data_IF_188142405343
#
_entry.id   IF_188142405343
#
_cell.length_a   1.000
_cell.length_b   1.000
_cell.length_c   1.000
_cell.angle_alpha   90.00
_cell.angle_beta   90.00
_cell.angle_gamma   90.00
#
_symmetry.space_group_name_H-M   'P 1'
#
loop_
_entity.id
_entity.type
_entity.pdbx_description
1 polymer ?
#
# COMPACT_ATOMS: atom_id res chain seq x y z
N UNK A 1 11.09 13.35 -10.53
CA UNK A 1 11.79 13.73 -11.55
C UNK A 1 10.97 13.93 -12.96
N UNK A 2 10.83 15.31 -13.18
CA UNK A 2 9.93 15.39 -14.49
C UNK A 2 10.61 15.10 -15.68
N UNK A 3 10.06 14.75 -17.07
CA UNK A 3 10.13 14.46 -18.16
C UNK A 3 10.98 15.39 -18.95
N UNK A 4 10.60 16.71 -18.68
CA UNK A 4 11.85 17.44 -19.24
C UNK A 4 13.32 17.21 -18.60
N UNK A 5 13.44 17.52 -16.98
CA UNK A 5 14.25 17.29 -16.32
C UNK A 5 15.23 15.99 -16.89
N UNK A 6 14.27 14.86 -17.34
CA UNK A 6 15.04 13.57 -17.83
C UNK A 6 15.78 13.52 -18.71
N UNK A 7 14.70 14.33 -19.87
CA UNK A 7 15.53 14.79 -21.08
C UNK A 7 16.98 15.73 -21.52
N UNK A 8 16.93 16.73 -20.73
CA UNK A 8 17.85 17.43 -19.96
C UNK A 8 18.72 16.87 -19.67
N UNK A 9 19.44 16.06 -18.40
CA UNK A 9 19.75 15.00 -18.11
C UNK A 9 20.36 14.15 -18.82
N UNK A 10 19.56 13.22 -19.54
CA UNK A 10 19.89 12.31 -20.47
C UNK A 10 21.13 12.97 -22.00
N UNK A 11 20.48 14.28 -22.55
CA UNK A 11 21.26 15.10 -23.27
C UNK A 11 22.28 15.75 -22.43
N UNK A 12 22.65 16.44 -21.17
CA UNK A 12 23.77 16.54 -20.95
C UNK A 12 24.59 15.31 -20.91
N UNK A 13 24.09 13.99 -20.43
CA UNK A 13 24.82 13.07 -20.23
C UNK A 13 25.81 12.61 -21.35
N UNK A 14 24.92 12.43 -22.58
CA UNK A 14 25.81 12.25 -23.80
C UNK A 14 26.87 13.51 -24.49
N UNK A 15 26.96 14.48 -23.75
CA UNK A 15 27.09 15.79 -24.07
C UNK A 15 28.95 15.58 -22.98
N UNK A 16 28.80 15.02 -22.20
CA UNK A 16 29.52 14.56 -21.05
C UNK A 16 30.43 13.26 -21.68
N UNK A 17 30.06 12.58 -22.34
CA UNK A 17 30.39 11.09 -23.00
C UNK A 17 30.99 11.60 -24.37
N UNK A 18 31.05 12.69 -24.59
CA UNK A 18 31.73 13.13 -25.71
C UNK A 18 30.82 13.02 -27.03
N UNK A 19 29.69 13.41 -27.04
CA UNK A 19 28.83 13.62 -28.17
C UNK A 19 28.33 14.97 -28.28
N UNK A 20 28.59 15.39 -29.64
CA UNK A 20 28.13 16.38 -30.17
C UNK A 20 26.80 16.90 -30.07
N UNK A 21 26.67 18.67 -29.59
CA UNK A 21 25.19 18.55 -28.96
C UNK A 21 24.11 18.18 -30.18
N UNK A 22 24.68 18.19 -31.49
CA UNK A 22 23.32 17.82 -32.32
C UNK A 22 22.98 16.24 -32.03
N UNK A 23 23.90 15.30 -32.63
CA UNK A 23 23.50 14.12 -32.06
C UNK A 23 23.19 13.54 -30.74
N UNK A 24 23.44 14.26 -29.21
CA UNK A 24 23.05 14.16 -28.33
C UNK A 24 21.76 14.97 -28.06
N UNK A 25 21.24 15.98 -29.04
CA UNK A 25 19.95 16.49 -29.01
C UNK A 25 19.07 14.97 -30.14
N UNK A 26 19.46 14.42 -30.90
CA UNK A 26 19.08 13.07 -31.82
C UNK A 26 18.78 12.01 -31.24
N UNK A 27 19.45 11.42 -30.12
CA UNK A 27 19.65 10.72 -29.44
C UNK A 27 18.52 10.58 -28.28
N UNK A 28 17.98 12.13 -27.75
CA UNK A 28 17.24 11.94 -26.54
C UNK A 28 15.74 12.16 -27.65
N UNK A 29 15.86 12.58 -28.62
CA UNK A 29 14.19 12.16 -29.31
C UNK A 29 13.80 10.97 -29.69
N UNK A 30 14.95 9.95 -29.72
CA UNK A 30 14.54 7.93 -29.58
C UNK A 30 14.18 8.05 -28.37
N UNK A 31 14.54 8.49 -27.52
CA UNK A 31 13.98 7.88 -25.96
C UNK A 31 12.74 8.99 -25.55
N UNK A 32 11.91 10.01 -26.05
CA UNK A 32 10.86 10.49 -25.75
C UNK A 32 9.75 10.41 -26.25
N UNK A 33 8.73 9.61 -25.76
CA UNK A 33 7.43 9.05 -25.82
C UNK A 33 6.77 9.92 -25.90
N UNK A 34 6.48 10.85 -25.42
CA UNK A 34 5.38 12.24 -25.24
C UNK A 34 4.75 12.41 -24.62
N UNK A 35 5.42 11.88 -23.28
CA UNK A 35 4.32 11.59 -22.08
C UNK A 35 4.99 12.33 -20.95
N UNK A 36 4.24 12.39 -19.92
CA UNK A 36 4.93 13.42 -18.38
C UNK A 36 4.30 12.30 -17.45
N UNK A 37 5.07 10.87 -17.01
CA UNK A 37 4.43 10.99 -15.93
C UNK A 37 5.21 10.07 -14.82
N UNK A 38 5.09 10.96 -13.70
CA UNK A 38 5.34 10.85 -12.39
C UNK A 38 5.33 9.22 -12.08
N UNK A 39 5.75 8.08 -12.28
CA UNK A 39 6.08 6.97 -12.17
C UNK A 39 6.01 6.58 -10.13
N UNK A 40 6.02 7.71 -9.72
CA UNK A 40 6.25 7.54 -8.19
C UNK A 40 5.18 8.14 -7.49
N UNK A 41 4.40 9.08 -8.40
CA UNK A 41 2.71 9.84 -7.73
C UNK A 41 1.57 8.63 -8.36
N UNK A 42 2.19 7.64 -9.38
CA UNK A 42 1.78 6.21 -9.62
C UNK A 42 1.34 5.68 -8.73
N UNK A 43 2.43 5.64 -8.11
CA UNK A 43 2.87 3.61 -7.37
C UNK A 43 2.27 4.64 -5.89
N UNK A 44 2.70 5.59 -5.43
CA UNK A 44 2.74 6.31 -4.32
C UNK A 44 1.35 6.99 -3.64
N UNK A 45 0.50 7.08 -2.54
CA UNK A 45 -0.35 7.84 -2.47
C UNK A 45 -0.19 8.40 -1.12
N UNK A 46 -0.93 9.47 -0.84
CA UNK A 46 -1.37 10.37 0.49
C UNK A 46 -1.92 9.36 1.47
N UNK A 47 -1.85 8.15 2.14
CA UNK A 47 -2.27 7.38 3.48
C UNK A 47 -2.82 8.13 4.57
N UNK A 48 -3.95 7.49 4.23
CA UNK A 48 -4.98 7.81 5.57
C UNK A 48 -5.57 6.76 6.81
N UNK A 49 -5.15 7.28 8.03
CA UNK A 49 -5.65 6.06 8.60
C UNK A 49 -7.19 6.84 9.54
N UNK A 50 -7.82 5.48 9.59
CA UNK A 50 -9.13 6.10 10.67
C UNK A 50 -9.12 4.73 11.48
N UNK A 51 -9.68 5.26 13.01
CA UNK A 51 -9.43 4.63 14.04
C UNK A 51 -11.00 4.89 15.08
N UNK A 52 -11.80 3.93 15.58
CA UNK A 52 -12.85 4.40 15.93
C UNK A 52 -12.90 2.86 17.09
N UNK A 53 -12.80 3.46 18.13
CA UNK A 53 -13.22 2.83 19.47
C UNK A 53 -14.22 3.32 20.34
N UNK A 54 -15.59 2.20 20.67
CA UNK A 54 -16.35 2.33 21.39
C UNK A 54 -16.25 1.37 22.48
N UNK A 55 -16.69 1.64 23.91
CA UNK A 55 -16.95 0.91 25.00
C UNK A 55 -18.02 1.21 25.69
N UNK A 56 -18.52 0.42 26.45
CA UNK A 56 -19.53 0.51 27.48
C UNK A 56 -19.39 -0.45 28.81
N UNK A 57 -19.30 0.08 30.00
CA UNK A 57 -19.06 -1.11 30.85
C UNK A 57 -20.43 -0.78 32.06
N UNK A 58 -21.04 -1.80 32.50
CA UNK A 58 -21.71 -1.83 33.59
C UNK A 58 -20.82 -2.54 35.14
N UNK A 59 -20.74 -1.97 36.35
CA UNK A 59 -20.45 -2.87 37.59
C UNK A 59 -21.65 -2.42 38.49
N UNK A 60 -21.81 -4.01 39.22
CA UNK A 60 -22.76 -3.72 40.01
C UNK A 60 -22.55 -4.82 41.11
N UNK A 61 -22.83 -4.39 42.58
CA UNK A 61 -22.69 -5.80 43.21
C UNK A 61 -22.19 -6.80 43.13
N UNK A 62 -21.13 -7.09 42.52
CA UNK A 62 -20.27 -8.28 42.29
C UNK A 62 -20.07 -8.74 40.89
N UNK A 63 -20.57 -7.88 39.55
CA UNK A 63 -21.00 -8.30 38.85
C UNK A 63 -20.41 -7.40 37.80
N UNK A 64 -18.96 -7.50 36.77
CA UNK A 64 -18.87 -6.74 36.16
C UNK A 64 -18.87 -7.14 34.76
N UNK A 65 -19.59 -5.87 34.11
CA UNK A 65 -19.48 -6.26 31.93
C UNK A 65 -19.06 -5.45 31.51
N UNK A 66 -18.17 -5.44 29.92
CA UNK A 66 -17.08 -4.76 29.55
C UNK A 66 -17.39 -5.13 28.33
N UNK A 67 -18.43 -4.21 27.62
CA UNK A 67 -18.39 -4.67 26.05
C UNK A 67 -17.16 -3.38 25.36
N UNK A 68 -16.80 -4.02 24.40
CA UNK A 68 -15.70 -2.89 23.60
C UNK A 68 -16.15 -3.39 21.89
N UNK A 69 -16.01 -1.86 21.35
CA UNK A 69 -15.90 -2.52 19.37
C UNK A 69 -14.86 -1.94 19.11
N UNK A 70 -13.71 -2.13 18.26
CA UNK A 70 -13.10 -0.66 17.48
C UNK A 70 -12.91 -0.96 15.85
N UNK A 71 -12.77 -0.47 15.02
CA UNK A 71 -12.87 -0.23 13.84
C UNK A 71 -11.80 0.55 13.54
N UNK A 72 -10.26 -0.03 12.94
CA UNK A 72 -9.43 0.09 12.18
C UNK A 72 -9.27 0.56 10.65
N UNK A 73 -8.98 1.33 9.87
CA UNK A 73 -8.81 1.32 8.71
C UNK A 73 -7.70 2.21 8.08
N UNK A 74 -6.86 1.31 8.26
CA UNK A 74 -5.29 1.88 7.83
C UNK A 74 -4.62 1.97 6.36
N UNK A 75 -4.89 3.34 5.19
CA UNK A 75 -3.92 2.59 4.12
C UNK A 75 -2.75 2.74 3.81
N UNK A 76 -2.12 2.05 3.31
CA UNK A 76 -0.52 1.71 2.97
C UNK A 76 -0.22 3.16 1.80
N UNK A 77 0.76 3.67 1.91
CA UNK A 77 1.82 4.42 1.23
C UNK A 77 1.75 3.94 0.12
N UNK A 78 2.11 2.81 -0.63
CA UNK A 78 1.30 2.15 -1.85
C UNK A 78 0.54 1.79 -2.31
N UNK A 79 -0.31 2.12 -3.33
CA UNK A 79 -1.31 2.37 -3.80
C UNK A 79 -1.71 0.80 -3.35
N UNK A 80 -3.40 0.31 -3.03
CA UNK A 80 -3.64 -1.32 -3.18
C UNK A 80 -2.97 -1.01 -2.22
N UNK A 81 -2.39 -1.10 -1.04
CA UNK A 81 -1.68 -1.79 0.52
C UNK A 81 -3.02 -0.96 1.56
N UNK A 82 -3.31 -1.62 2.44
CA UNK A 82 -3.66 -0.86 3.34
C UNK A 82 -4.10 -2.53 4.58
N UNK A 83 -4.75 -2.26 5.60
CA UNK A 83 -5.44 -3.10 6.72
C UNK A 83 -6.86 -2.34 7.10
N UNK A 84 -7.49 -2.90 7.26
CA UNK A 84 -8.93 -2.86 7.74
C UNK A 84 -8.91 -4.22 8.76
N UNK A 85 -9.23 -3.65 9.76
CA UNK A 85 -9.91 -4.62 10.88
C UNK A 85 -11.09 -3.81 12.06
N UNK A 86 -11.77 -5.23 12.35
CA UNK A 86 -12.79 -5.00 13.10
C UNK A 86 -12.51 -5.87 14.16
N UNK A 87 -12.75 -5.04 15.46
CA UNK A 87 -12.80 -6.14 16.76
C UNK A 87 -13.91 -6.16 17.48
N UNK A 88 -14.22 -6.94 18.27
CA UNK A 88 -15.39 -6.64 19.26
C UNK A 88 -14.84 -7.61 20.30
N UNK A 89 -15.14 -7.16 21.63
CA UNK A 89 -14.38 -7.34 23.17
C UNK A 89 -15.79 -7.53 24.09
N UNK A 90 -16.15 -9.06 24.59
CA UNK A 90 -16.95 -9.31 25.87
C UNK A 90 -15.77 -9.68 27.10
N UNK A 91 -16.05 -9.00 28.32
CA UNK A 91 -15.31 -9.27 29.23
C UNK A 91 -16.22 -9.23 30.41
N UNK A 92 -16.56 -10.35 31.16
CA UNK A 92 -17.43 -10.60 32.06
C UNK A 92 -17.08 -11.07 33.48
N UNK A 93 -17.38 -10.74 34.39
CA UNK A 93 -16.57 -10.84 35.46
C UNK A 93 -17.78 -11.14 36.79
N UNK A 94 -17.98 -12.20 37.64
CA UNK A 94 -19.48 -12.55 38.10
C UNK A 94 -18.73 -13.10 40.02
N UNK A 95 -18.64 -11.98 40.96
CA UNK A 95 -18.60 -12.60 42.46
C UNK A 95 -19.87 -13.43 42.73
N UNK A 96 -19.01 -14.94 43.17
CA UNK A 96 -20.20 -15.24 43.74
C UNK A 96 -20.03 -15.53 45.34
N UNK A 97 -20.75 -16.31 46.05
CA UNK A 97 -20.20 -16.90 48.03
C UNK A 97 -20.14 -15.66 48.43
N UNK A 98 -20.61 -14.87 48.79
CA UNK A 98 -19.92 -13.28 49.64
C UNK A 98 -18.52 -13.32 48.92
N UNK A 99 -18.08 -13.06 48.06
CA UNK A 99 -16.97 -12.94 47.27
C UNK A 99 -15.49 -13.98 47.39
N UNK A 100 -16.31 -15.12 47.84
CA UNK A 100 -15.32 -16.91 48.09
C UNK A 100 -15.02 -17.58 46.67
N UNK A 101 -16.09 -17.26 45.69
CA UNK A 101 -15.90 -17.56 44.52
C UNK A 101 -15.77 -16.01 42.90
N UNK A 102 -14.96 -16.68 42.13
CA UNK A 102 -15.19 -15.37 41.07
C UNK A 102 -14.53 -16.00 39.80
N UNK A 103 -15.99 -16.05 39.19
CA UNK A 103 -15.73 -16.46 37.75
C UNK A 103 -15.38 -15.09 36.62
N UNK A 104 -14.58 -15.51 35.67
CA UNK A 104 -14.25 -14.52 34.60
C UNK A 104 -14.57 -15.40 33.53
N UNK A 105 -14.99 -14.42 32.17
CA UNK A 105 -15.05 -14.89 31.05
C UNK A 105 -14.56 -13.73 29.76
N UNK A 106 -14.03 -13.99 29.06
CA UNK A 106 -13.11 -13.00 28.06
C UNK A 106 -13.13 -13.44 26.84
N UNK A 107 -14.14 -13.00 26.15
CA UNK A 107 -14.10 -13.46 24.66
C UNK A 107 -13.80 -11.96 23.69
N UNK A 108 -13.00 -12.25 22.97
CA UNK A 108 -12.26 -11.57 21.67
C UNK A 108 -12.69 -11.95 20.29
N UNK A 109 -13.40 -11.36 19.46
CA UNK A 109 -13.71 -11.40 17.80
C UNK A 109 -12.78 -10.18 17.17
N UNK A 110 -11.83 -10.87 16.32
CA UNK A 110 -11.21 -9.44 15.39
C UNK A 110 -11.52 -10.47 13.79
N UNK A 111 -11.93 -9.54 12.85
CA UNK A 111 -11.96 -9.65 11.12
C UNK A 111 -10.82 -8.86 10.89
N UNK A 112 -9.72 -9.41 10.39
CA UNK A 112 -9.00 -8.37 9.70
C UNK A 112 -8.57 -8.72 8.50
N UNK A 113 -8.77 -8.02 7.56
CA UNK A 113 -8.72 -7.82 5.81
C UNK A 113 -7.27 -7.09 5.91
N UNK A 114 -6.18 -7.67 4.98
CA UNK A 114 -4.99 -6.64 5.03
C UNK A 114 -4.50 -6.76 3.38
N UNK A 115 -4.12 -5.95 2.98
CA UNK A 115 -3.88 -6.15 1.66
C UNK A 115 -2.23 -5.27 1.19
N UNK A 116 -1.60 -6.38 0.68
CA UNK A 116 0.22 -6.18 0.71
C UNK A 116 0.04 -5.83 -0.68
N UNK A 117 1.21 -4.62 -0.88
CA UNK A 117 1.87 -4.25 -2.11
C UNK A 117 2.93 -5.60 -2.60
N UNK A 118 3.06 -5.76 -3.58
CA UNK A 118 3.97 -6.71 -3.83
C UNK A 118 5.29 -5.53 -4.26
N UNK A 119 5.67 -5.81 -2.75
CA UNK A 119 7.28 -4.94 -2.60
C UNK A 119 8.43 -6.09 -2.64
N UNK A 120 7.97 -7.50 -3.06
CA UNK A 120 8.73 -8.28 -3.51
C UNK A 120 10.35 -8.22 -3.78
N UNK A 121 11.22 -8.53 -3.08
CA UNK A 121 12.60 -8.27 -3.56
C UNK A 121 13.31 -9.43 -4.28
N UNK A 122 12.32 -10.51 -4.84
CA UNK A 122 12.39 -11.68 -5.88
C UNK A 122 13.08 -10.60 -6.92
N UNK A 123 14.43 -11.33 -7.16
CA UNK A 123 15.09 -10.82 -8.31
C UNK A 123 15.03 -11.52 -9.61
N UNK A 124 14.27 -11.71 -9.75
CA UNK A 124 13.17 -12.31 -11.07
C UNK A 124 12.69 -11.33 -12.01
N UNK A 125 12.63 -11.93 -13.56
CA UNK A 125 11.97 -10.79 -14.49
C UNK A 125 10.51 -9.97 -13.82
N UNK A 126 9.92 -10.63 -13.16
CA UNK A 126 8.65 -9.55 -12.15
C UNK A 126 9.25 -8.08 -11.36
N UNK A 127 10.53 -8.07 -11.65
CA UNK A 127 11.07 -6.78 -11.14
C UNK A 127 10.86 -6.31 -9.39
N UNK A 128 11.59 -5.11 -8.86
CA UNK A 128 10.80 -4.52 -7.28
C UNK A 128 9.61 -3.59 -7.86
N UNK A 129 8.95 -3.23 -7.42
CA UNK A 129 7.78 -2.46 -8.00
C UNK A 129 8.43 -1.08 -7.58
N UNK A 130 8.88 -0.66 -6.51
CA UNK A 130 10.11 0.49 -6.24
C UNK A 130 11.48 0.78 -7.41
N UNK A 131 11.46 -0.54 -7.93
CA UNK A 131 12.90 -0.24 -8.82
C UNK A 131 12.41 -0.41 -10.10
N UNK A 132 10.73 -0.51 -10.84
CA UNK A 132 10.23 0.08 -12.11
C UNK A 132 10.02 1.50 -11.89
N UNK A 133 9.69 1.69 -10.70
CA UNK A 133 9.42 2.91 -10.78
C UNK A 133 10.33 4.53 -10.47
N UNK A 134 11.47 3.72 -10.32
CA UNK A 134 12.96 4.47 -10.50
C UNK A 134 13.39 4.69 -11.38
N UNK A 135 13.21 3.30 -12.33
CA UNK A 135 14.25 3.09 -13.67
C UNK A 135 13.12 3.51 -15.01
N UNK A 136 12.02 3.63 -15.10
CA UNK A 136 11.51 3.21 -15.91
C UNK A 136 11.30 5.15 -16.26
N UNK A 137 11.14 5.56 -17.39
CA UNK A 137 11.43 7.06 -18.25
C UNK A 137 10.30 7.23 -18.17
N UNK A 138 10.31 8.47 -17.84
CA UNK A 138 9.00 9.60 -17.27
C UNK A 138 8.33 9.98 -18.48
N UNK A 139 8.67 9.69 -20.01
CA UNK A 139 8.57 10.16 -21.52
C UNK A 139 7.03 8.78 -21.32
N UNK A 140 7.54 8.26 -20.84
CA UNK A 140 6.54 7.30 -21.23
C UNK A 140 4.93 7.27 -20.95
N UNK A 141 3.73 6.94 -21.48
CA UNK A 141 2.65 7.06 -21.39
C UNK A 141 2.26 5.22 -19.84
N UNK A 142 0.98 6.08 -19.15
CA UNK A 142 0.75 4.83 -17.81
C UNK A 142 -0.25 3.59 -18.91
N UNK A 143 -0.71 4.16 -20.38
CA UNK A 143 -1.52 3.44 -20.70
C UNK A 143 -1.42 3.18 -22.77
N UNK A 144 -1.68 2.24 -23.14
CA UNK A 144 -1.38 2.55 -24.52
C UNK A 144 -3.35 3.17 -25.28
N UNK A 145 -3.35 3.64 -26.41
CA UNK A 145 -4.54 4.04 -26.78
C UNK A 145 -5.76 3.45 -26.56
N UNK A 146 -5.38 2.13 -26.95
CA UNK A 146 -7.15 1.17 -26.58
C UNK A 146 -7.09 1.12 -24.80
N UNK A 147 -6.24 1.30 -24.06
CA UNK A 147 -6.41 1.43 -22.62
C UNK A 147 -5.79 0.30 -21.57
N UNK A 148 -5.12 -0.94 -22.57
CA UNK A 148 -3.98 -1.64 -21.63
C UNK A 148 -3.25 -0.75 -21.17
N UNK A 149 -2.39 -1.41 -19.99
CA UNK A 149 -0.84 -0.75 -19.59
C UNK A 149 0.20 -0.85 -20.73
N UNK A 150 1.10 0.07 -20.60
CA UNK A 150 2.19 0.67 -21.84
C UNK A 150 2.97 -0.12 -21.01
N UNK A 151 3.56 -1.22 -21.77
CA UNK A 151 4.82 -1.98 -21.20
C UNK A 151 6.03 -1.67 -22.09
N UNK A 152 7.12 -0.98 -22.41
CA UNK A 152 8.05 -0.72 -22.46
C UNK A 152 9.50 -2.46 -22.54
N UNK A 153 9.26 -3.15 -23.95
CA UNK A 153 10.00 -4.07 -23.35
C UNK A 153 9.67 -5.16 -22.34
N UNK A 154 10.79 -5.76 -21.61
CA UNK A 154 10.33 -6.69 -20.60
C UNK A 154 10.10 -5.49 -19.17
N UNK A 155 10.28 -4.14 -19.55
CA UNK A 155 9.67 -3.57 -18.25
C UNK A 155 8.52 -3.46 -18.24
N UNK A 156 8.13 -4.88 -16.41
CA UNK A 156 6.59 -4.43 -16.36
C UNK A 156 5.81 -2.56 -15.70
N UNK A 157 4.69 -2.45 -16.36
CA UNK A 157 4.22 -1.24 -15.80
C UNK A 157 4.27 -1.34 -14.43
N UNK A 158 4.54 -0.16 -13.59
CA UNK A 158 4.25 -0.39 -11.66
C UNK A 158 2.41 -0.68 -11.35
N UNK A 159 2.53 0.44 -12.03
CA UNK A 159 0.43 0.35 -11.87
C UNK A 159 -0.47 -1.03 -11.95
N UNK A 160 -0.27 -1.84 -12.94
CA UNK A 160 -0.35 -3.30 -13.35
C UNK A 160 -0.10 -3.93 -11.89
N UNK A 161 0.78 -3.47 -11.08
CA UNK A 161 1.14 -4.65 -10.05
C UNK A 161 0.16 -4.68 -8.60
N UNK A 162 -0.16 -3.30 -8.69
CA UNK A 162 -0.81 -3.01 -7.69
C UNK A 162 -1.96 -3.53 -7.10
N UNK A 163 -2.66 -3.47 -8.13
CA UNK A 163 -3.53 -4.75 -7.83
C UNK A 163 -3.61 -6.23 -6.98
N UNK A 164 -2.89 -6.86 -6.12
CA UNK A 164 -2.91 -7.77 -5.81
C UNK A 164 -3.63 -7.88 -4.83
N UNK A 165 -3.72 -9.76 -4.40
CA UNK A 165 -4.92 -10.29 -3.53
C UNK A 165 -5.21 -9.98 -2.09
N UNK A 166 -6.32 -9.48 -2.00
CA UNK A 166 -6.58 -8.84 -0.76
C UNK A 166 -6.80 -10.64 0.29
N UNK A 167 -5.81 -10.48 1.48
CA UNK A 167 -5.95 -11.64 2.49
C UNK A 167 -7.04 -11.19 3.82
N UNK A 168 -8.14 -12.26 4.01
CA UNK A 168 -9.05 -12.20 5.01
C UNK A 168 -8.82 -12.84 5.92
N UNK A 169 -8.53 -12.56 7.52
CA UNK A 169 -8.51 -13.40 8.65
C UNK A 169 -9.00 -12.98 9.80
N UNK A 170 -9.89 -14.59 9.74
CA UNK A 170 -10.94 -14.30 11.08
C UNK A 170 -9.97 -14.71 11.88
N UNK A 171 -9.98 -14.51 13.44
CA UNK A 171 -9.12 -15.01 15.05
C UNK A 171 -10.53 -14.61 16.30
N UNK A 172 -11.04 -15.70 15.96
CA UNK A 172 -11.87 -15.56 17.77
C UNK A 172 -10.99 -16.45 18.72
N UNK A 173 -10.73 -15.92 19.78
CA UNK A 173 -10.31 -15.89 21.11
C UNK A 173 -11.12 -16.11 21.81
N UNK A 174 -11.22 -16.99 23.13
CA UNK A 174 -11.65 -17.19 24.07
C UNK A 174 -11.40 -17.03 25.85
#
# INVERSE_FOLDING_TARGET
>A
MSAEDFLLNAKKANIDGGADPIAAGDAVKLIDNGASTDWQDQIFRQAISQNYNLSWGYNNKGTTVRLSGSYDDQQGIVKNSGLKRLTGRANIGQKLLNDKLKLEANITYSNTKNSYAPLSNNAGYQGSLLGAALQLNPTNPVYNKDGSFFQPGDQRNPTQRSGLPKQNVNQFIC
#
